data_IF_198392773942
#
_entry.id   IF_198392773942
#
_cell.length_a   1.000
_cell.length_b   1.000
_cell.length_c   1.000
_cell.angle_alpha   90.00
_cell.angle_beta   90.00
_cell.angle_gamma   90.00
#
_symmetry.space_group_name_H-M   'P 1'
#
loop_
_entity.id
_entity.type
_entity.pdbx_description
1 polymer ?
#
# COMPACT_ATOMS: atom_id res chain seq x y z
N UNK A 1 -1.97 24.73 6.70
CA UNK A 1 -0.48 24.92 6.14
C UNK A 1 -0.51 23.60 5.41
N UNK A 2 0.00 23.69 3.87
CA UNK A 2 -0.17 22.58 2.97
C UNK A 2 1.37 21.31 3.67
N UNK A 3 0.70 20.85 3.97
CA UNK A 3 1.75 19.66 4.11
C UNK A 3 2.53 19.17 3.31
N UNK A 4 3.87 19.71 2.69
CA UNK A 4 5.03 19.20 1.38
C UNK A 4 4.40 17.47 1.97
N UNK A 5 4.18 17.15 0.51
CA UNK A 5 3.87 15.43 0.25
C UNK A 5 5.69 14.78 0.66
N UNK A 6 5.79 14.02 0.87
CA UNK A 6 6.38 12.30 1.38
C UNK A 6 6.44 11.70 0.70
N UNK A 7 7.16 10.98 0.25
CA UNK A 7 7.41 10.03 -0.41
C UNK A 7 7.32 8.62 0.84
N UNK A 8 8.09 9.08 1.89
CA UNK A 8 8.12 8.08 2.99
C UNK A 8 7.04 8.74 4.47
N UNK A 9 7.05 7.57 5.10
CA UNK A 9 6.08 8.31 6.99
C UNK A 9 6.99 7.08 7.66
N UNK A 10 7.43 7.93 8.92
CA UNK A 10 7.50 6.60 10.07
C UNK A 10 6.60 7.30 11.03
N UNK A 11 6.09 5.89 11.62
CA UNK A 11 5.58 5.92 12.39
C UNK A 11 5.71 5.57 14.05
N UNK A 12 6.10 5.87 15.20
CA UNK A 12 6.42 5.26 16.21
C UNK A 12 5.97 4.18 17.09
N UNK A 13 6.24 3.81 17.46
CA UNK A 13 5.98 2.54 18.58
C UNK A 13 4.15 2.89 18.90
N UNK A 14 3.04 2.32 18.66
CA UNK A 14 1.65 2.38 19.41
C UNK A 14 2.25 1.80 21.17
N UNK A 15 1.80 2.70 21.62
CA UNK A 15 2.04 2.07 22.83
C UNK A 15 0.36 1.72 23.98
N UNK A 16 -0.31 1.97 22.88
CA UNK A 16 -2.30 2.29 23.57
C UNK A 16 -2.51 1.54 23.04
N UNK A 17 -2.23 0.37 21.98
CA UNK A 17 -2.91 -0.47 21.21
C UNK A 17 -1.93 -1.49 20.12
N UNK A 18 -2.90 -2.14 19.66
CA UNK A 18 -2.42 -2.86 18.23
C UNK A 18 -1.91 -2.31 17.20
N UNK A 19 -1.06 -2.91 16.22
CA UNK A 19 -1.40 -2.25 14.82
C UNK A 19 -1.64 -3.52 14.18
N UNK A 20 -1.97 -3.43 12.87
CA UNK A 20 -2.98 -4.44 12.25
C UNK A 20 -2.59 -3.61 10.68
N UNK A 21 -1.67 -4.76 10.00
CA UNK A 21 -1.82 -4.63 8.93
C UNK A 21 -2.79 -5.60 7.72
N UNK A 22 -2.86 -4.96 6.54
CA UNK A 22 -3.62 -5.15 5.59
C UNK A 22 -3.42 -5.35 4.44
N UNK A 23 -3.66 -6.80 3.48
CA UNK A 23 -3.16 -6.69 2.19
C UNK A 23 -4.25 -5.74 1.08
N UNK A 24 -3.94 -6.04 -0.03
CA UNK A 24 -4.83 -5.32 -1.14
C UNK A 24 -6.05 -5.34 -0.83
N UNK A 25 -6.50 -4.05 -0.69
CA UNK A 25 -8.21 -4.65 -0.23
C UNK A 25 -9.39 -4.07 -1.15
N UNK A 26 -9.10 -3.65 -2.59
CA UNK A 26 -9.76 -3.62 -4.04
C UNK A 26 -11.23 -3.54 -3.87
N UNK A 27 -11.62 -2.20 -2.69
CA UNK A 27 -12.86 -1.90 -3.04
C UNK A 27 -13.94 -3.17 -2.05
N UNK A 28 -13.13 -3.93 -1.46
CA UNK A 28 -13.85 -4.80 -0.58
C UNK A 28 -13.85 -4.36 0.94
N UNK A 29 -14.75 -3.33 1.23
CA UNK A 29 -14.18 -2.83 2.41
C UNK A 29 -15.27 -3.44 3.36
N UNK A 30 -16.14 -3.85 2.94
CA UNK A 30 -17.61 -4.93 3.99
C UNK A 30 -16.63 -6.04 4.88
N UNK A 31 -15.55 -6.76 3.93
CA UNK A 31 -14.77 -7.71 4.43
C UNK A 31 -14.10 -7.22 5.40
N UNK A 32 -13.08 -6.16 5.55
CA UNK A 32 -12.47 -5.13 5.88
C UNK A 32 -13.29 -5.34 7.13
N UNK A 33 -14.54 -4.59 7.91
CA UNK A 33 -15.34 -4.17 8.16
C UNK A 33 -15.14 -5.90 9.29
N UNK A 34 -15.44 -6.71 8.47
CA UNK A 34 -15.80 -7.77 9.29
C UNK A 34 -14.27 -8.37 9.64
N UNK A 35 -13.11 -8.09 9.38
CA UNK A 35 -12.13 -8.59 10.01
C UNK A 35 -12.18 -8.08 10.76
N UNK A 36 -12.36 -6.50 10.97
CA UNK A 36 -11.86 -5.63 12.09
C UNK A 36 -12.73 -6.06 13.26
N UNK A 37 -14.12 -6.62 13.11
CA UNK A 37 -15.12 -6.86 14.58
C UNK A 37 -14.82 -8.27 15.00
N UNK A 38 -13.71 -8.79 14.00
CA UNK A 38 -13.67 -10.38 14.77
C UNK A 38 -12.43 -9.98 15.51
N UNK A 39 -11.38 -9.30 14.99
CA UNK A 39 -10.29 -9.07 15.97
C UNK A 39 -10.86 -7.85 17.25
N UNK A 40 -12.01 -7.56 17.44
CA UNK A 40 -12.47 -6.04 18.50
C UNK A 40 -11.87 -5.71 18.23
N UNK A 41 -11.69 -4.86 17.22
CA UNK A 41 -10.93 -3.48 16.91
C UNK A 41 -10.98 -2.27 17.61
N UNK A 42 -10.14 -1.45 18.41
CA UNK A 42 -10.19 -0.50 19.06
C UNK A 42 -10.07 0.76 18.15
N UNK A 43 -10.77 1.33 17.30
CA UNK A 43 -10.73 3.24 16.75
C UNK A 43 -10.12 3.64 17.74
N UNK A 44 -10.08 3.92 18.76
CA UNK A 44 -9.46 5.03 19.52
C UNK A 44 -7.82 4.69 20.37
N UNK A 45 -7.27 3.25 19.75
CA UNK A 45 -6.20 3.05 20.64
C UNK A 45 -5.26 2.04 19.23
N UNK A 46 -5.77 1.65 18.32
CA UNK A 46 -5.65 0.35 17.44
C UNK A 46 -5.59 1.03 16.58
N UNK A 47 -3.98 0.57 15.79
CA UNK A 47 -3.80 1.43 13.83
C UNK A 47 -4.14 0.09 12.85
N UNK A 48 -4.77 0.69 11.86
CA UNK A 48 -4.32 -0.04 10.28
C UNK A 48 -3.30 0.22 9.45
N UNK A 49 -2.48 -0.35 8.91
CA UNK A 49 -1.63 -0.15 7.78
C UNK A 49 -1.62 -0.69 6.90
N UNK A 50 -2.55 -0.12 5.90
CA UNK A 50 -2.89 -0.64 4.65
C UNK A 50 -1.76 -0.70 3.48
N UNK A 51 -1.72 -2.01 2.77
CA UNK A 51 -0.38 -2.06 2.19
C UNK A 51 -0.79 -1.81 0.23
N UNK A 52 -1.88 -0.59 0.16
CA UNK A 52 -2.01 -0.42 -1.40
C UNK A 52 -3.49 -1.03 -1.84
N UNK A 53 -3.45 -0.78 -2.91
CA UNK A 53 -4.60 -1.17 -3.93
C UNK A 53 -5.84 -1.10 -2.73
N UNK A 54 -6.61 -0.10 -2.19
CA UNK A 54 -7.30 0.25 -1.58
C UNK A 54 -8.88 0.23 -2.66
N UNK A 55 -8.25 0.53 -4.13
CA UNK A 55 -9.45 0.99 -4.81
C UNK A 55 -9.83 -0.75 -6.13
N UNK A 56 -10.36 -0.30 -7.08
CA UNK A 56 -10.53 -1.52 -8.08
C UNK A 56 -10.95 -2.83 -7.61
N UNK A 57 -11.59 -3.40 -8.63
CA UNK A 57 -11.55 -4.78 -8.89
C UNK A 57 -13.27 -4.95 -8.02
N UNK A 58 -13.39 -4.77 -6.71
CA UNK A 58 -14.32 -4.77 -5.83
C UNK A 58 -15.77 -4.08 -6.28
N UNK A 59 -16.42 -3.78 -5.26
CA UNK A 59 -17.73 -2.96 -5.30
C UNK A 59 -17.83 -1.83 -5.15
N UNK A 60 -16.89 -1.45 -4.04
CA UNK A 60 -16.68 -0.31 -2.68
C UNK A 60 -15.93 0.51 -2.60
N UNK A 61 -14.71 0.36 -4.07
CA UNK A 61 -13.85 1.62 -4.05
C UNK A 61 -13.89 3.00 -3.64
N UNK A 62 -15.09 3.08 -3.58
CA UNK A 62 -15.53 4.74 -3.09
C UNK A 62 -15.45 4.96 -1.32
N UNK A 63 -15.40 4.09 -0.58
CA UNK A 63 -14.99 4.01 0.30
C UNK A 63 -14.10 3.92 1.03
N UNK A 64 -13.01 3.43 0.23
CA UNK A 64 -11.87 4.29 0.26
C UNK A 64 -11.95 5.38 0.79
N UNK A 65 -12.44 6.28 0.39
CA UNK A 65 -12.16 7.82 0.93
C UNK A 65 -13.04 7.79 2.26
N UNK A 66 -13.91 6.88 2.81
CA UNK A 66 -14.33 7.04 4.17
C UNK A 66 -13.14 6.76 4.99
N UNK A 67 -12.41 5.62 4.57
CA UNK A 67 -11.34 5.15 5.25
C UNK A 67 -9.94 5.82 5.34
N UNK A 68 -9.80 6.61 4.16
CA UNK A 68 -8.59 7.60 4.59
C UNK A 68 -8.55 9.07 5.18
N UNK A 69 -10.19 9.06 5.59
CA UNK A 69 -10.53 10.43 6.74
C UNK A 69 -10.11 9.22 7.93
N UNK A 70 -9.90 8.47 8.38
CA UNK A 70 -9.91 7.90 9.32
C UNK A 70 -8.54 8.10 10.31
N UNK A 71 -8.67 8.57 11.23
CA UNK A 71 -7.42 9.01 11.82
C UNK A 71 -6.55 7.55 12.76
N UNK A 72 -6.99 6.41 12.64
CA UNK A 72 -6.36 5.26 12.78
C UNK A 72 -6.25 4.14 11.42
N UNK A 73 -6.40 4.99 10.26
CA UNK A 73 -6.30 4.25 9.15
C UNK A 73 -4.88 4.95 7.98
N UNK A 74 -3.77 4.11 7.70
CA UNK A 74 -2.39 4.32 7.38
C UNK A 74 -2.81 3.23 6.05
N UNK A 75 -2.49 4.35 5.19
CA UNK A 75 -1.88 3.20 3.95
C UNK A 75 -0.83 3.62 3.03
N UNK A 76 -0.38 3.23 2.25
CA UNK A 76 0.97 3.52 1.09
C UNK A 76 -0.18 3.68 -0.49
N UNK A 77 0.81 3.59 -1.25
CA UNK A 77 0.20 4.36 -2.78
C UNK A 77 -0.04 2.60 -3.48
N UNK A 78 -0.62 2.26 -3.64
CA UNK A 78 -0.72 1.18 -4.45
C UNK A 78 -0.45 0.78 -6.18
N UNK A 79 -0.24 0.13 -6.90
CA UNK A 79 -0.01 0.11 -8.30
C UNK A 79 -1.65 0.53 -8.92
N UNK A 80 -2.62 0.35 -8.31
CA UNK A 80 -3.82 0.73 -8.25
C UNK A 80 -4.50 2.44 -7.99
N UNK A 81 -4.09 2.61 -7.02
CA UNK A 81 -3.78 4.20 -6.64
C UNK A 81 -3.12 5.04 -7.84
N UNK A 82 -1.68 4.43 -7.87
CA UNK A 82 -0.93 5.00 -8.96
C UNK A 82 -1.99 5.22 -9.97
N UNK A 83 -2.05 4.01 -11.00
CA UNK A 83 -3.12 4.22 -12.16
C UNK A 83 -4.62 5.31 -12.36
N UNK A 84 -4.98 5.17 -11.18
CA UNK A 84 -5.99 6.30 -10.85
C UNK A 84 -5.62 7.82 -11.03
N UNK A 85 -4.06 8.03 -10.43
CA UNK A 85 -3.62 9.08 -10.64
C UNK A 85 -3.18 9.37 -12.49
N UNK A 86 -2.38 8.74 -13.10
CA UNK A 86 -2.19 8.66 -14.22
C UNK A 86 -3.17 8.80 -15.26
N UNK A 87 -3.82 8.74 -14.51
CA UNK A 87 -5.26 8.27 -15.56
C UNK A 87 -6.04 9.92 -15.50
N UNK A 88 -5.78 10.39 -14.65
CA UNK A 88 -6.05 12.13 -14.66
C UNK A 88 -5.15 13.09 -15.70
N UNK A 89 -3.91 12.06 -16.24
CA UNK A 89 -3.43 13.31 -17.08
C UNK A 89 -2.97 12.39 -18.46
N UNK A 90 -3.95 11.30 -18.53
CA UNK A 90 -3.24 10.74 -20.09
C UNK A 90 -5.13 9.84 -20.36
N UNK A 91 -5.14 10.04 -21.39
CA UNK A 91 -6.46 9.53 -22.40
C UNK A 91 -6.53 8.01 -22.25
N UNK A 92 -4.90 7.36 -22.51
CA UNK A 92 -4.61 6.14 -23.60
C UNK A 92 -4.36 5.27 -21.75
N UNK A 93 -3.68 6.03 -21.02
CA UNK A 93 -3.84 5.26 -19.38
C UNK A 93 -5.17 5.71 -18.80
N UNK A 94 -6.13 6.12 -18.76
CA UNK A 94 -7.52 6.15 -18.62
C UNK A 94 -8.28 4.76 -19.25
N UNK A 95 -7.89 4.79 -20.44
CA UNK A 95 -8.81 3.89 -21.31
C UNK A 95 -8.14 2.18 -20.79
N UNK A 96 -6.58 2.31 -20.99
CA UNK A 96 -6.22 0.90 -20.01
C UNK A 96 -6.57 0.89 -18.68
N UNK A 97 -6.53 1.49 -17.86
CA UNK A 97 -7.16 1.78 -16.49
C UNK A 97 -8.29 1.11 -16.57
N UNK A 98 -9.72 1.75 -16.90
CA UNK A 98 -10.95 1.33 -16.95
C UNK A 98 -10.62 -0.44 -18.21
N UNK A 99 -10.29 -0.58 -18.82
CA UNK A 99 -11.03 -1.36 -19.76
C UNK A 99 -10.07 -2.72 -18.76
N UNK A 100 -9.10 -2.63 -18.27
CA UNK A 100 -7.85 -4.00 -17.98
C UNK A 100 -8.00 -3.83 -16.77
N UNK A 101 -8.14 -2.73 -15.59
CA UNK A 101 -7.29 -2.66 -14.51
C UNK A 101 -8.17 -3.05 -13.39
N UNK A 102 -9.46 -2.90 -13.91
CA UNK A 102 -10.52 -2.98 -12.86
C UNK A 102 -11.32 -1.42 -12.58
N UNK A 103 -10.45 -0.39 -12.84
CA UNK A 103 -11.43 1.30 -12.73
C UNK A 103 -12.49 1.47 -13.34
N UNK A 104 -13.94 1.04 -13.65
CA UNK A 104 -14.93 1.14 -14.67
C UNK A 104 -15.84 1.17 -13.85
N UNK A 105 -15.98 1.24 -12.03
CA UNK A 105 -16.53 2.12 -10.94
C UNK A 105 -16.49 3.23 -11.23
N UNK A 106 -15.08 4.12 -11.62
CA UNK A 106 -14.88 5.35 -11.71
C UNK A 106 -15.86 5.71 -12.43
N UNK A 107 -16.48 5.49 -13.71
CA UNK A 107 -17.38 6.32 -15.08
C UNK A 107 -18.86 6.75 -14.13
N UNK A 108 -18.95 5.78 -12.31
CA UNK A 108 -20.07 6.17 -12.60
C UNK A 108 -20.23 6.80 -10.91
N UNK A 109 -19.19 7.39 -10.40
CA UNK A 109 -18.19 8.12 -9.56
C UNK A 109 -18.59 9.67 -9.49
N UNK A 110 -19.41 10.19 -8.91
CA UNK A 110 -20.13 11.72 -8.85
C UNK A 110 -18.31 12.22 -9.00
N UNK A 111 -18.32 13.76 -9.75
CA UNK A 111 -17.29 14.48 -10.04
C UNK A 111 -16.81 14.84 -8.37
N UNK A 112 -17.98 14.93 -7.57
CA UNK A 112 -16.79 15.94 -6.28
C UNK A 112 -16.58 14.37 -5.28
N UNK A 113 -17.10 13.52 -5.30
CA UNK A 113 -16.24 12.33 -4.62
C UNK A 113 -14.94 11.83 -5.29
N UNK A 114 -14.73 12.13 -7.17
CA UNK A 114 -13.71 11.61 -7.81
C UNK A 114 -12.10 12.90 -7.34
N UNK A 115 -12.71 13.99 -7.01
CA UNK A 115 -11.82 14.96 -6.77
C UNK A 115 -11.21 14.77 -5.13
N UNK A 116 -12.11 14.63 -4.17
CA UNK A 116 -11.47 14.02 -2.53
C UNK A 116 -11.16 13.29 -3.34
N UNK A 117 -11.46 11.97 -3.30
CA UNK A 117 -10.46 10.43 -3.40
C UNK A 117 -9.27 10.62 -4.71
N UNK A 118 -9.19 11.68 -5.32
CA UNK A 118 -7.74 11.53 -5.97
C UNK A 118 -6.71 13.12 -5.05
N UNK A 119 -7.63 13.56 -4.49
CA UNK A 119 -6.91 14.51 -3.51
C UNK A 119 -6.41 13.60 -2.09
N UNK A 120 -6.52 13.11 -1.60
CA UNK A 120 -6.79 11.64 -0.82
C UNK A 120 -5.56 10.65 -1.22
N UNK A 121 -5.69 10.37 -2.10
CA UNK A 121 -4.78 9.64 -2.77
C UNK A 121 -3.26 9.68 -3.23
N UNK A 122 -3.74 11.38 -3.72
CA UNK A 122 -2.06 11.99 -3.92
C UNK A 122 -1.48 12.38 -3.01
N UNK A 123 -1.92 12.37 -1.61
CA UNK A 123 -0.93 12.65 -0.30
C UNK A 123 -0.70 11.02 0.20
N UNK A 124 -1.23 9.85 -0.10
CA UNK A 124 -0.53 8.33 0.33
C UNK A 124 0.67 8.32 -0.11
N UNK A 125 1.96 8.19 0.80
CA UNK A 125 3.07 7.70 1.18
C UNK A 125 3.39 6.52 -0.46
N UNK A 126 4.37 6.46 -0.10
CA UNK A 126 4.91 5.03 -1.09
C UNK A 126 5.41 4.22 -0.38
N UNK A 127 5.68 4.62 0.95
CA UNK A 127 6.43 3.46 2.05
C UNK A 127 6.12 3.80 3.20
N UNK A 128 6.30 2.97 4.38
CA UNK A 128 6.00 3.05 5.85
C UNK A 128 7.34 2.45 6.52
N UNK A 129 7.51 2.81 7.75
CA UNK A 129 8.30 2.54 9.11
C UNK A 129 7.16 2.45 9.67
N UNK A 130 6.86 1.30 10.25
CA UNK A 130 6.82 1.72 11.76
C UNK A 130 7.36 0.77 12.76
N UNK A 131 7.90 1.37 13.47
CA UNK A 131 8.74 0.78 14.95
C UNK A 131 7.97 0.21 15.52
N UNK A 132 8.15 -1.01 16.30
CA UNK A 132 7.99 -2.07 17.07
C UNK A 132 8.14 -2.47 18.26
N UNK A 133 7.47 -2.97 19.30
CA UNK A 133 8.64 -4.05 20.22
C UNK A 133 9.01 -4.64 20.07
N UNK A 134 9.22 -5.30 18.68
CA UNK A 134 9.49 -6.56 17.64
C UNK A 134 10.82 -6.17 17.19
N UNK A 135 10.87 -4.36 16.57
CA UNK A 135 12.11 -4.31 15.57
C UNK A 135 11.04 -3.10 15.00
N UNK A 136 11.06 -2.79 13.49
CA UNK A 136 11.52 -1.93 12.40
C UNK A 136 10.69 -2.83 11.22
N UNK A 137 9.21 -1.89 11.39
CA UNK A 137 8.68 -3.28 10.07
C UNK A 137 8.42 -1.78 8.71
N UNK A 138 9.26 -2.25 7.86
CA UNK A 138 8.74 -1.49 6.67
C UNK A 138 7.92 -1.91 5.57
N UNK A 139 6.83 -1.44 5.50
CA UNK A 139 5.62 -1.33 4.41
C UNK A 139 5.81 -1.03 3.05
N UNK A 140 5.98 -1.66 2.02
CA UNK A 140 6.05 -1.28 0.54
C UNK A 140 5.26 -1.80 -0.16
N UNK A 141 4.22 -1.18 -0.88
CA UNK A 141 3.15 -1.86 -2.17
C UNK A 141 3.81 -3.77 -2.55
N UNK A 142 4.73 -3.54 -3.18
CA UNK A 142 5.43 -5.01 -4.19
C UNK A 142 6.43 -4.92 -3.88
N UNK A 143 7.58 -4.26 -3.80
CA UNK A 143 9.11 -4.68 -3.31
C UNK A 143 10.24 -3.35 -2.79
N UNK A 144 11.32 -4.14 -2.90
CA UNK A 144 12.49 -3.17 -3.22
C UNK A 144 14.07 -3.67 -3.52
N UNK A 145 14.26 -3.29 -4.15
CA UNK A 145 15.50 -3.68 -5.28
C UNK A 145 16.72 -4.52 -4.02
N UNK A 146 16.84 -5.43 -4.80
CA UNK A 146 17.86 -6.17 -3.89
C UNK A 146 19.48 -5.86 -3.57
N UNK A 147 19.57 -5.11 -3.83
CA UNK A 147 21.30 -4.10 -4.12
C UNK A 147 21.03 -3.25 -3.48
N UNK A 148 20.04 -2.85 -2.32
CA UNK A 148 19.86 -1.51 -1.73
C UNK A 148 19.61 -1.89 -0.25
N UNK A 149 19.54 -1.12 0.75
CA UNK A 149 19.20 -1.12 2.23
C UNK A 149 17.96 -0.75 2.47
N UNK A 150 17.26 -0.47 3.43
CA UNK A 150 16.62 0.07 3.46
C UNK A 150 16.34 1.96 3.56
N UNK A 151 17.23 2.05 4.22
CA UNK A 151 16.88 3.37 4.26
C UNK A 151 17.98 4.22 2.96
N UNK A 152 18.72 3.62 2.61
CA UNK A 152 19.25 4.02 0.99
C UNK A 152 17.84 4.05 -0.04
N UNK A 153 16.97 2.81 0.11
CA UNK A 153 15.49 2.59 -0.53
C UNK A 153 14.79 3.84 -0.75
N UNK A 154 14.26 4.21 1.11
CA UNK A 154 13.20 5.41 1.01
C UNK A 154 13.57 6.37 1.13
N UNK A 155 15.13 7.02 1.05
CA UNK A 155 15.82 8.02 0.56
C UNK A 155 15.73 8.63 -0.49
N UNK A 156 15.92 7.42 -1.51
CA UNK A 156 15.54 7.83 -2.84
C UNK A 156 14.15 8.01 -3.69
N UNK A 157 13.57 7.32 -2.80
CA UNK A 157 12.21 6.99 -3.27
C UNK A 157 11.33 8.18 -3.44
N UNK A 158 11.90 9.86 -3.39
CA UNK A 158 10.86 10.31 -3.95
C UNK A 158 11.74 10.89 -5.03
N UNK A 159 12.51 10.74 -5.57
CA UNK A 159 12.82 11.13 -7.05
C UNK A 159 13.55 10.28 -7.87
N UNK A 160 13.24 9.17 -7.53
CA UNK A 160 14.16 7.76 -8.55
C UNK A 160 12.98 7.21 -9.12
N UNK A 161 12.45 7.50 -10.49
CA UNK A 161 11.19 6.74 -11.36
C UNK A 161 11.55 5.36 -11.49
N UNK A 162 12.65 4.58 -11.32
CA UNK A 162 13.05 3.01 -11.19
C UNK A 162 12.51 2.68 -9.65
N UNK A 163 13.26 3.10 -8.57
CA UNK A 163 12.65 2.69 -7.37
C UNK A 163 11.12 2.58 -7.37
N UNK A 164 10.42 3.90 -7.71
CA UNK A 164 9.43 4.44 -7.92
C UNK A 164 8.23 2.81 -8.34
N UNK A 165 8.44 2.73 -9.88
CA UNK A 165 8.31 1.28 -10.07
C UNK A 165 8.42 0.09 -10.04
N UNK A 166 9.68 -0.03 -9.41
CA UNK A 166 9.84 -1.54 -8.62
C UNK A 166 9.34 -1.29 -7.34
N UNK A 167 8.72 -0.38 -6.34
CA UNK A 167 8.16 -0.40 -4.96
C UNK A 167 6.68 -0.37 -5.42
N UNK A 168 5.69 -0.24 -6.92
CA UNK A 168 4.76 -0.53 -7.37
C UNK A 168 4.33 -2.10 -7.79
N UNK A 169 5.24 -2.04 -8.53
CA UNK A 169 4.93 -3.38 -9.81
C UNK A 169 5.86 -4.75 -9.54
N UNK A 170 6.95 -4.53 -8.75
CA UNK A 170 7.68 -5.83 -8.81
C UNK A 170 7.52 -7.11 -8.37
N UNK A 171 7.13 -7.70 -9.12
CA UNK A 171 7.04 -9.30 -8.49
C UNK A 171 8.54 -10.33 -7.94
N UNK A 172 9.46 -9.46 -8.55
CA UNK A 172 10.71 -10.41 -9.05
C UNK A 172 10.96 -11.31 -7.58
N UNK A 173 10.92 -10.85 -6.13
CA UNK A 173 11.37 -11.61 -5.71
C UNK A 173 10.58 -13.28 -5.34
N UNK A 174 9.14 -13.21 -5.60
CA UNK A 174 8.44 -14.08 -5.77
C UNK A 174 8.70 -14.78 -6.60
N UNK A 175 8.74 -14.53 -8.23
CA UNK A 175 9.67 -15.08 -9.13
C UNK A 175 10.59 -16.00 -9.22
N UNK A 176 12.04 -15.20 -8.22
CA UNK A 176 13.26 -15.88 -8.00
C UNK A 176 12.80 -17.03 -6.91
N UNK A 177 12.17 -17.15 -5.89
CA UNK A 177 11.64 -17.54 -4.83
C UNK A 177 11.29 -18.96 -5.50
N UNK A 178 9.67 -19.44 -6.33
CA UNK A 178 9.80 -20.19 -7.34
C UNK A 178 10.84 -20.44 -8.37
N UNK A 179 11.52 -19.93 -9.01
CA UNK A 179 12.76 -20.64 -9.41
C UNK A 179 13.79 -21.66 -8.07
N UNK A 180 13.47 -21.33 -7.24
CA UNK A 180 14.19 -21.67 -6.11
C UNK A 180 15.88 -21.48 -6.26
N UNK A 181 15.65 -19.94 -6.15
CA UNK A 181 16.98 -19.18 -6.01
C UNK A 181 17.13 -18.53 -4.58
N UNK A 182 17.94 -18.60 -4.15
CA UNK A 182 18.52 -17.39 -2.79
C UNK A 182 17.79 -16.16 -2.96
N UNK A 183 17.20 -15.53 -1.81
CA UNK A 183 16.54 -14.19 -1.38
C UNK A 183 17.46 -13.89 -0.49
N UNK A 184 18.04 -12.58 -0.47
CA UNK A 184 18.90 -12.15 1.34
C UNK A 184 17.38 -11.43 1.67
N UNK A 185 18.22 -11.26 2.84
CA UNK A 185 17.16 -10.37 3.83
C UNK A 185 17.00 -8.75 2.81
N UNK A 186 16.36 -8.09 3.42
CA UNK A 186 15.97 -6.81 3.36
C UNK A 186 16.68 -6.12 4.70
N UNK A 187 18.25 -5.69 4.45
CA UNK A 187 19.09 -4.90 5.51
C UNK A 187 18.55 -3.50 5.73
N UNK A 188 18.64 -2.97 7.27
CA UNK A 188 17.96 -1.75 7.82
C UNK A 188 16.62 -2.03 8.67
N UNK A 189 16.24 -2.71 7.90
CA UNK A 189 14.72 -3.34 9.02
C UNK A 189 14.73 -4.63 9.66
N UNK A 190 14.48 -5.15 10.43
CA UNK A 190 13.59 -6.50 10.76
C UNK A 190 12.62 -7.11 9.84
N UNK A 191 11.55 -6.36 9.56
CA UNK A 191 10.70 -7.28 9.00
C UNK A 191 10.27 -6.35 7.31
N UNK A 192 10.16 -6.75 5.80
CA UNK A 192 9.41 -6.11 4.92
C UNK A 192 7.92 -6.80 4.68
N UNK A 193 6.88 -6.19 4.94
CA UNK A 193 5.41 -6.47 4.23
C UNK A 193 5.06 -6.04 2.96
N UNK A 194 4.83 -6.79 2.30
CA UNK A 194 4.52 -6.08 0.84
C UNK A 194 2.89 -7.22 0.24
N UNK A 195 2.09 -6.49 -0.25
CA UNK A 195 0.86 -6.79 -0.90
C UNK A 195 1.14 -6.95 -2.43
N UNK A 196 0.44 -7.06 -3.29
CA UNK A 196 0.74 -6.32 -5.05
C UNK A 196 0.67 -8.48 -5.46
N UNK A 197 0.81 -9.20 -5.04
CA UNK A 197 0.58 -10.47 -5.70
C UNK A 197 0.21 -11.85 -4.56
N UNK A 198 -0.80 -11.73 -5.24
CA UNK A 198 -1.99 -12.51 -4.75
C UNK A 198 -1.37 -14.26 -4.24
N UNK A 199 -1.43 -14.40 -3.20
CA UNK A 199 -0.71 -16.04 -2.40
C UNK A 199 -2.27 -16.75 -2.09
N UNK A 200 -2.29 -17.83 -2.20
CA UNK A 200 -3.37 -18.47 -1.18
C UNK A 200 -2.98 -18.30 0.19
N UNK A 201 -1.73 -18.22 0.29
CA UNK A 201 -1.50 -18.31 1.91
C UNK A 201 -0.40 -17.08 2.29
N UNK A 202 -0.58 -16.41 3.19
CA UNK A 202 0.67 -15.66 3.57
C UNK A 202 2.12 -15.97 3.46
N UNK A 203 2.97 -15.52 2.86
CA UNK A 203 4.44 -16.44 2.90
C UNK A 203 5.79 -15.52 3.05
N UNK A 204 6.32 -16.00 3.64
CA UNK A 204 7.99 -15.46 4.34
C UNK A 204 8.90 -16.34 3.50
N UNK A 205 9.60 -14.63 2.80
CA UNK A 205 10.78 -15.31 1.77
C UNK A 205 11.73 -14.04 2.75
N UNK A 206 12.74 -14.95 2.90
CA UNK A 206 13.64 -14.62 3.90
C UNK A 206 13.08 -13.47 4.81
N UNK A 207 13.35 -12.24 5.30
CA UNK A 207 12.80 -11.39 6.00
C UNK A 207 11.58 -10.52 5.50
N UNK A 208 11.29 -10.95 4.17
CA UNK A 208 10.21 -9.88 3.72
C UNK A 208 8.51 -11.35 3.23
N UNK A 209 7.10 -10.77 4.71
CA UNK A 209 6.28 -11.42 4.46
C UNK A 209 5.07 -10.94 3.22
N UNK A 210 4.72 -11.93 2.23
CA UNK A 210 3.38 -11.48 1.52
C UNK A 210 2.34 -12.18 1.63
#
# INVERSE_FOLDING_TARGET
MFTQYTSFKFFPRNRSGRDFVVGDIHGMFAALDALLAQVDFSPTKDRVFALGDLVDRGTESVRALDYLCQPWFYAIKGNHEFMLLDAALDHTAMNNWIKHNGGEWWLKTPDTLKIQLREQIAYLPLAIEVQTAYGHFGLVHANMPFNLNWQTFIKNLNYDADLQDYALWSRERLKRYQLGRYSANVIGIDWLLVGHSPLDHPKCIANVYF
#
